data_IF_109524841486
#
_entry.id   IF_109524841486
#
_cell.length_a   1.000
_cell.length_b   1.000
_cell.length_c   1.000
_cell.angle_alpha   90.00
_cell.angle_beta   90.00
_cell.angle_gamma   90.00
#
_symmetry.space_group_name_H-M   'P 1'
#
loop_
_entity.id
_entity.type
_entity.pdbx_description
1 polymer ?
#
# COMPACT_ATOMS: atom_id res chain seq x y z
N UNK A 1 45.52 32.67 1.66
CA UNK A 1 44.68 31.60 2.33
C UNK A 1 43.54 31.52 1.63
N UNK A 2 43.39 29.94 0.79
CA UNK A 2 42.28 29.73 -0.14
C UNK A 2 41.96 27.95 -0.15
N UNK A 3 41.03 27.80 1.28
CA UNK A 3 40.79 26.00 1.58
C UNK A 3 40.66 25.15 0.52
N UNK A 4 41.61 24.15 0.15
CA UNK A 4 40.95 23.11 -0.48
C UNK A 4 39.76 22.40 0.09
N UNK A 5 39.08 21.41 -0.63
CA UNK A 5 37.99 20.37 -0.38
C UNK A 5 37.31 20.64 0.61
N UNK A 6 35.52 20.73 0.14
CA UNK A 6 34.88 19.79 0.50
C UNK A 6 33.46 19.50 -0.46
N UNK A 7 33.89 18.75 -1.89
CA UNK A 7 32.21 18.66 -2.43
C UNK A 7 32.11 17.76 -1.21
N UNK A 8 30.94 17.92 -0.50
CA UNK A 8 30.06 16.90 0.36
C UNK A 8 29.40 16.20 -1.04
N UNK A 9 29.58 15.90 -1.68
CA UNK A 9 28.42 14.38 -2.52
C UNK A 9 27.41 14.07 -1.37
N UNK A 10 26.24 14.34 -1.16
CA UNK A 10 25.42 14.32 0.18
C UNK A 10 25.22 12.86 -1.05
N UNK A 11 25.38 11.70 -0.75
CA UNK A 11 24.96 10.59 -1.24
C UNK A 11 23.40 10.07 -1.09
N UNK A 12 22.86 11.08 -2.25
CA UNK A 12 21.40 11.09 -2.17
C UNK A 12 20.81 9.38 -1.42
N UNK A 13 20.61 8.66 -0.07
CA UNK A 13 19.74 7.92 -0.32
C UNK A 13 18.73 7.60 -1.19
N UNK A 14 19.04 6.40 -1.75
CA UNK A 14 17.55 6.05 -2.99
C UNK A 14 16.44 6.18 -1.77
N UNK A 15 15.47 7.34 -2.10
CA UNK A 15 14.21 7.61 -2.15
C UNK A 15 13.43 6.04 -1.97
N UNK A 16 12.91 5.74 -1.08
CA UNK A 16 11.72 4.40 -1.57
C UNK A 16 10.75 5.40 -3.35
N UNK A 17 11.31 4.40 -3.94
CA UNK A 17 10.09 4.30 -5.13
C UNK A 17 8.87 4.67 -4.71
N UNK A 18 8.40 6.17 -4.91
CA UNK A 18 7.16 6.91 -4.16
C UNK A 18 6.25 6.13 -4.17
N UNK A 19 5.97 6.31 -2.82
CA UNK A 19 4.45 5.15 -2.57
C UNK A 19 3.43 5.63 -3.78
N UNK A 20 3.05 4.83 -4.52
CA UNK A 20 1.86 5.54 -5.43
C UNK A 20 0.63 4.93 -4.94
N UNK A 21 0.09 5.63 -4.15
CA UNK A 21 -0.94 6.07 -3.91
C UNK A 21 -2.25 5.51 -4.95
N UNK A 22 -3.10 4.33 -5.11
CA UNK A 22 -3.58 4.38 -6.20
C UNK A 22 -5.37 4.19 -5.18
N UNK A 23 -6.16 4.94 -5.68
CA UNK A 23 -7.94 4.66 -5.00
C UNK A 23 -8.75 4.59 -6.70
N UNK A 24 -9.42 3.45 -6.20
CA UNK A 24 -10.18 2.66 -7.66
C UNK A 24 -11.47 2.21 -6.56
N UNK A 25 -12.49 2.96 -7.57
CA UNK A 25 -14.07 2.01 -7.20
C UNK A 25 -14.30 0.69 -7.68
N UNK A 26 -15.04 0.03 -6.77
CA UNK A 26 -15.29 -1.25 -7.47
C UNK A 26 -16.63 -1.62 -7.26
N UNK A 27 -17.61 -1.99 -7.73
CA UNK A 27 -18.74 -2.01 -8.09
C UNK A 27 -19.11 -3.99 -7.68
N UNK A 28 -19.37 -4.21 -6.66
CA UNK A 28 -20.32 -5.52 -6.31
C UNK A 28 -21.40 -5.95 -6.76
N UNK A 29 -22.28 -7.23 -6.37
CA UNK A 29 -23.45 -7.85 -6.67
C UNK A 29 -23.71 -7.88 -5.04
N UNK A 30 -25.05 -7.90 -5.06
CA UNK A 30 -25.74 -7.95 -3.28
C UNK A 30 -24.55 -8.93 -2.16
N UNK A 31 -24.45 -9.85 -3.13
CA UNK A 31 -23.86 -11.49 -1.96
C UNK A 31 -22.54 -11.11 -2.13
N UNK A 32 -21.68 -10.90 -2.89
CA UNK A 32 -20.25 -10.42 -3.12
C UNK A 32 -20.19 -9.23 -1.73
N UNK A 33 -21.15 -8.15 -2.19
CA UNK A 33 -21.19 -7.05 -0.60
C UNK A 33 -20.88 -7.51 0.63
N UNK A 34 -22.23 -8.21 0.54
CA UNK A 34 -22.60 -9.09 1.68
C UNK A 34 -21.47 -9.78 2.56
N UNK A 35 -20.66 -10.62 1.34
CA UNK A 35 -19.62 -11.93 2.41
C UNK A 35 -18.48 -10.78 2.55
N UNK A 36 -18.28 -9.68 1.17
CA UNK A 36 -17.18 -8.76 1.47
C UNK A 36 -16.94 -7.78 3.11
N UNK A 37 -17.89 -7.74 3.24
CA UNK A 37 -18.35 -7.18 5.15
C UNK A 37 -18.22 -7.76 6.06
N UNK A 38 -18.93 -9.33 5.82
CA UNK A 38 -18.47 -9.71 6.84
C UNK A 38 -17.36 -10.53 6.82
N UNK A 39 -16.36 -10.84 5.96
CA UNK A 39 -15.42 -11.16 6.31
C UNK A 39 -14.64 -9.99 6.59
N UNK A 40 -15.04 -8.62 6.36
CA UNK A 40 -14.37 -7.69 6.56
C UNK A 40 -14.29 -7.73 8.46
N UNK A 41 -15.36 -7.94 8.97
CA UNK A 41 -15.66 -7.98 10.14
C UNK A 41 -15.66 -9.01 10.80
N UNK A 42 -15.26 -9.85 9.94
CA UNK A 42 -14.49 -11.07 10.94
C UNK A 42 -13.02 -10.91 11.04
N UNK A 43 -12.17 -10.30 10.07
CA UNK A 43 -10.97 -10.17 10.39
C UNK A 43 -10.74 -8.92 11.34
N UNK A 44 -11.80 -8.34 11.49
CA UNK A 44 -11.62 -7.24 12.61
C UNK A 44 -10.95 -5.81 12.17
N UNK A 45 -11.14 -5.59 10.68
CA UNK A 45 -10.82 -4.77 9.88
C UNK A 45 -11.51 -3.52 9.94
N UNK A 46 -10.95 -2.19 10.59
CA UNK A 46 -11.21 -1.30 10.75
C UNK A 46 -11.80 -0.32 9.23
N UNK A 47 -11.20 -0.86 7.82
CA UNK A 47 -11.58 -0.39 6.57
C UNK A 47 -12.01 -1.22 5.62
N UNK A 48 -13.05 -0.98 4.90
CA UNK A 48 -13.21 -1.89 3.32
C UNK A 48 -11.40 -1.77 2.35
N UNK A 49 -11.03 -0.70 3.00
CA UNK A 49 -10.04 -0.72 1.69
C UNK A 49 -8.66 -1.57 2.48
N UNK A 50 -8.83 -1.59 3.62
CA UNK A 50 -7.78 -2.98 4.75
C UNK A 50 -8.34 -4.43 4.12
N UNK A 51 -9.28 -4.58 4.17
CA UNK A 51 -9.44 -5.56 3.40
C UNK A 51 -8.90 -5.65 1.69
N UNK A 52 -9.65 -4.88 1.07
CA UNK A 52 -9.05 -4.81 -0.61
C UNK A 52 -7.54 -4.91 -0.67
N UNK A 53 -6.63 -4.00 0.38
CA UNK A 53 -5.33 -4.31 0.45
C UNK A 53 -5.07 -5.91 0.50
N UNK A 54 -5.99 -6.55 1.15
CA UNK A 54 -5.11 -7.78 1.97
C UNK A 54 -5.40 -8.94 0.66
N UNK A 55 -6.57 -8.51 0.12
CA UNK A 55 -6.69 -9.11 -1.02
C UNK A 55 -6.28 -9.05 -2.48
N UNK A 56 -5.68 -7.89 -2.68
CA UNK A 56 -4.49 -7.82 -3.69
C UNK A 56 -3.36 -8.50 -3.41
N UNK A 57 -2.90 -8.71 -2.15
CA UNK A 57 -1.49 -8.57 -1.71
C UNK A 57 -1.61 -10.00 -1.86
N UNK A 58 -2.56 -10.93 -1.43
CA UNK A 58 -3.07 -12.40 -1.48
C UNK A 58 -3.23 -12.63 -3.44
N UNK A 59 -3.78 -12.23 -3.66
CA UNK A 59 -3.95 -12.01 -5.58
C UNK A 59 -2.76 -12.27 -6.32
N UNK A 60 -1.61 -11.18 -5.45
CA UNK A 60 -0.07 -11.33 -5.96
C UNK A 60 0.92 -11.99 -5.49
N UNK A 61 0.31 -12.68 -4.49
CA UNK A 61 1.33 -13.91 -4.07
C UNK A 61 2.28 -13.38 -3.06
N UNK A 62 1.67 -11.98 -2.17
CA UNK A 62 2.64 -10.81 -1.09
C UNK A 62 1.80 -11.10 0.36
N UNK A 63 1.06 -12.57 0.11
CA UNK A 63 0.65 -12.61 1.66
C UNK A 63 1.67 -13.70 2.19
N UNK A 64 2.20 -13.59 2.89
CA UNK A 64 3.45 -14.13 3.80
C UNK A 64 2.33 -15.36 4.32
#
# INVERSE_FOLDING_TARGET
MEKNDLSHKTKRKPRPIREVSVAFHITLNTEEGEVFERKRENLGLATKAALGRMLIRQGLGLAD
#
